data_IF_188393524187
#
_entry.id   IF_188393524187
#
_cell.length_a   1.000
_cell.length_b   1.000
_cell.length_c   1.000
_cell.angle_alpha   90.00
_cell.angle_beta   90.00
_cell.angle_gamma   90.00
#
_symmetry.space_group_name_H-M   'P 1'
#
loop_
_entity.id
_entity.type
_entity.pdbx_description
1 polymer ?
#
# COMPACT_ATOMS: atom_id res chain seq x y z
N UNK A 1 4.09 9.17 -10.74
CA UNK A 1 5.55 10.03 -10.43
C UNK A 1 5.27 9.44 -8.20
N UNK A 2 5.65 9.21 -7.89
CA UNK A 2 5.69 9.32 -6.38
C UNK A 2 6.53 10.56 -5.49
N UNK A 3 5.70 10.94 -5.07
CA UNK A 3 6.38 12.64 -4.14
C UNK A 3 6.81 11.65 -3.08
N UNK A 4 7.72 11.68 -2.09
CA UNK A 4 7.64 11.06 -0.90
C UNK A 4 8.50 12.94 -0.17
N UNK A 5 7.85 12.88 0.83
CA UNK A 5 7.86 14.00 1.70
C UNK A 5 8.28 13.95 3.51
N UNK A 6 9.13 14.42 3.91
CA UNK A 6 9.50 14.57 5.49
C UNK A 6 7.91 14.91 6.22
N UNK A 7 7.61 14.21 7.10
CA UNK A 7 6.92 14.86 8.25
C UNK A 7 6.80 16.40 8.78
N UNK A 8 8.27 17.13 8.82
CA UNK A 8 8.07 17.87 9.46
C UNK A 8 9.29 17.57 11.27
N UNK A 9 9.60 18.62 11.53
CA UNK A 9 10.58 18.13 12.65
C UNK A 9 10.28 19.28 13.99
N UNK A 10 8.83 19.29 14.45
CA UNK A 10 8.53 20.70 15.28
C UNK A 10 7.85 19.73 16.59
N UNK A 11 8.71 18.64 17.10
CA UNK A 11 8.82 18.36 18.46
C UNK A 11 7.34 17.94 19.11
N UNK A 12 7.20 16.82 17.90
CA UNK A 12 5.62 15.90 18.25
C UNK A 12 4.45 17.12 17.77
N UNK A 13 4.73 17.95 16.83
CA UNK A 13 3.43 18.36 16.09
C UNK A 13 2.56 17.29 15.52
N UNK A 14 1.40 17.51 15.87
CA UNK A 14 0.36 16.80 15.38
C UNK A 14 -0.40 17.47 13.77
N UNK A 15 0.28 16.76 12.59
CA UNK A 15 -0.18 17.00 11.39
C UNK A 15 -1.87 17.30 11.06
N UNK A 16 -2.35 16.23 11.24
CA UNK A 16 -4.02 16.13 11.76
C UNK A 16 -4.42 17.23 12.07
N UNK A 17 -3.95 17.85 13.06
CA UNK A 17 -4.23 19.43 13.89
C UNK A 17 -3.43 20.77 13.26
N UNK A 18 -2.78 20.32 13.41
CA UNK A 18 -1.79 21.58 12.26
C UNK A 18 -0.99 20.99 11.03
N UNK A 19 -1.34 21.48 10.25
CA UNK A 19 -0.81 20.99 9.15
C UNK A 19 0.16 21.47 8.54
N UNK A 20 1.15 20.53 8.16
CA UNK A 20 2.89 20.81 7.44
C UNK A 20 2.33 20.30 5.96
N UNK A 21 2.94 21.25 5.23
CA UNK A 21 2.96 21.13 3.40
C UNK A 21 3.95 21.42 3.08
N UNK A 22 4.98 20.29 2.38
CA UNK A 22 3.40 19.51 1.36
C UNK A 22 3.31 18.18 2.47
N UNK A 23 3.98 17.07 3.26
CA UNK A 23 3.27 16.58 3.99
C UNK A 23 1.36 16.13 4.21
N UNK A 24 1.46 17.24 4.61
CA UNK A 24 -0.93 17.16 4.29
C UNK A 24 -1.18 17.42 3.22
N UNK A 25 -0.85 17.36 1.90
CA UNK A 25 -1.58 17.15 1.06
C UNK A 25 -2.13 16.16 0.52
N UNK A 26 -3.67 15.78 0.59
CA UNK A 26 -3.88 14.68 0.26
C UNK A 26 -4.00 14.56 -1.14
N UNK A 27 -3.02 14.02 -1.51
CA UNK A 27 -2.70 13.49 -2.92
C UNK A 27 -2.28 12.16 -2.97
N UNK A 28 -2.88 11.02 -4.00
CA UNK A 28 -2.74 10.01 -3.74
C UNK A 28 -1.13 9.34 -4.10
N UNK A 29 -0.70 10.22 -4.51
CA UNK A 29 0.96 10.17 -5.13
C UNK A 29 1.91 10.51 -4.14
N UNK A 30 1.90 11.51 -2.90
CA UNK A 30 2.14 11.62 -1.95
C UNK A 30 2.58 10.44 -0.87
N UNK A 31 4.38 10.40 -0.76
CA UNK A 31 4.08 9.49 0.72
C UNK A 31 4.59 10.22 1.83
N UNK A 32 4.22 10.55 2.93
CA UNK A 32 4.64 11.73 4.39
C UNK A 32 4.87 10.36 4.88
N UNK A 33 6.74 11.27 5.84
CA UNK A 33 7.12 10.23 6.41
C UNK A 33 7.83 10.33 8.00
N UNK A 34 7.32 9.66 8.81
CA UNK A 34 7.89 10.28 10.03
C UNK A 34 8.97 9.75 9.95
N UNK A 35 9.58 10.31 11.33
CA UNK A 35 11.18 9.49 11.97
C UNK A 35 10.62 9.03 13.12
N UNK A 36 11.86 7.21 13.12
CA UNK A 36 11.89 7.08 13.97
C UNK A 36 13.31 6.95 14.76
N UNK A 37 13.76 6.07 15.80
CA UNK A 37 15.18 6.24 16.39
C UNK A 37 15.35 4.30 16.31
N UNK A 38 16.93 4.07 16.76
CA UNK A 38 17.00 2.77 17.07
C UNK A 38 16.41 1.86 17.79
N UNK A 39 15.78 2.30 18.50
CA UNK A 39 14.61 1.83 19.29
C UNK A 39 12.84 1.11 18.83
N UNK A 40 12.55 1.85 17.58
CA UNK A 40 11.33 2.24 16.72
C UNK A 40 10.67 2.90 17.39
N UNK A 41 10.79 3.67 18.43
CA UNK A 41 10.37 4.55 19.23
C UNK A 41 10.32 5.89 17.97
N UNK A 42 9.09 6.94 18.09
CA UNK A 42 8.90 8.00 16.93
C UNK A 42 9.71 9.57 17.60
N UNK A 43 11.01 9.55 17.07
CA UNK A 43 12.30 10.52 17.13
C UNK A 43 11.35 11.87 18.04
N UNK A 44 11.86 12.32 19.02
CA UNK A 44 10.94 13.21 19.68
C UNK A 44 10.86 14.76 19.02
N UNK A 45 11.77 14.56 17.82
CA UNK A 45 11.88 16.02 16.92
C UNK A 45 10.24 15.60 15.80
N UNK A 46 10.24 14.22 15.65
CA UNK A 46 9.44 14.31 14.53
C UNK A 46 7.98 14.46 14.75
N UNK A 47 7.34 15.19 13.51
CA UNK A 47 5.93 15.49 13.18
C UNK A 47 5.45 13.67 13.39
N UNK A 48 4.07 13.81 13.32
CA UNK A 48 3.20 12.53 13.62
C UNK A 48 1.78 13.10 13.18
N UNK A 49 1.18 12.14 12.28
CA UNK A 49 -0.12 12.28 11.64
C UNK A 49 -0.88 10.88 11.66
N UNK A 50 -2.09 10.75 12.35
CA UNK A 50 -2.84 9.04 12.11
C UNK A 50 -3.33 9.39 10.85
N UNK A 51 -3.67 10.36 10.13
CA UNK A 51 -4.11 10.23 8.46
C UNK A 51 -3.33 11.11 7.90
N UNK A 52 -2.62 12.13 8.12
CA UNK A 52 -1.71 13.03 7.17
C UNK A 52 -0.54 12.65 7.12
N UNK A 53 0.44 11.31 8.15
CA UNK A 53 1.88 10.89 8.03
C UNK A 53 1.13 9.23 6.94
N UNK A 54 2.18 9.10 6.65
CA UNK A 54 1.84 7.97 5.53
C UNK A 54 2.68 6.25 6.18
N UNK A 55 3.84 6.94 6.52
CA UNK A 55 4.91 5.74 7.28
C UNK A 55 5.91 6.43 8.16
N UNK A 56 6.41 5.06 8.70
CA UNK A 56 7.61 5.61 9.45
C UNK A 56 8.86 5.07 9.26
N UNK A 57 9.68 5.61 9.18
CA UNK A 57 11.01 5.40 8.42
C UNK A 57 12.11 5.67 9.72
N UNK A 58 13.57 5.72 10.00
CA UNK A 58 14.92 5.63 11.04
C UNK A 58 15.28 7.39 10.00
N UNK A 59 15.55 7.89 11.17
CA UNK A 59 15.61 9.42 11.11
C UNK A 59 16.80 9.90 11.98
N UNK A 60 16.49 9.53 13.03
CA UNK A 60 17.53 9.31 14.09
C UNK A 60 19.20 8.97 13.85
N UNK A 61 19.96 10.12 13.46
CA UNK A 61 21.13 9.53 13.63
C UNK A 61 21.62 8.45 12.54
N UNK A 62 21.37 8.99 11.34
CA UNK A 62 21.26 8.30 10.15
C UNK A 62 23.08 9.02 9.51
N UNK A 63 24.04 8.03 8.88
CA UNK A 63 24.95 8.73 8.44
C UNK A 63 24.72 8.40 6.82
N UNK A 64 25.18 9.33 6.34
CA UNK A 64 25.08 9.40 4.74
C UNK A 64 26.34 10.50 4.63
N UNK A 65 26.26 10.79 3.27
CA UNK A 65 27.72 11.24 2.52
C UNK A 65 26.97 13.19 3.19
N UNK A 66 28.48 13.68 2.70
CA UNK A 66 28.26 15.20 2.63
C UNK A 66 29.08 15.32 1.85
N UNK A 67 29.46 17.03 0.91
CA UNK A 67 30.23 17.15 0.50
C UNK A 67 31.74 16.81 0.75
N UNK A 68 32.41 16.70 -0.30
CA UNK A 68 34.32 16.96 -0.40
C UNK A 68 34.89 17.78 0.19
N UNK A 69 34.28 18.92 0.04
CA UNK A 69 34.85 19.95 0.40
C UNK A 69 33.70 20.77 1.30
N UNK A 70 34.44 22.26 2.23
CA UNK A 70 33.89 22.93 2.91
C UNK A 70 32.69 23.49 1.97
N UNK A 71 31.07 23.41 2.62
CA UNK A 71 30.07 24.24 1.96
C UNK A 71 29.29 25.54 3.64
N UNK A 72 29.00 26.57 3.37
CA UNK A 72 28.06 27.29 4.32
C UNK A 72 27.21 26.17 4.76
N UNK A 73 26.51 25.53 3.88
CA UNK A 73 25.33 24.48 4.52
C UNK A 73 26.21 23.90 5.94
N UNK A 74 26.83 23.02 5.68
CA UNK A 74 28.07 22.16 6.82
C UNK A 74 28.74 22.83 7.95
N UNK A 75 28.83 23.89 7.33
CA UNK A 75 28.69 24.84 8.84
C UNK A 75 27.51 25.37 9.68
N UNK A 76 26.57 25.27 9.11
CA UNK A 76 24.85 25.94 9.64
C UNK A 76 24.83 24.41 10.72
N UNK A 77 24.43 23.26 10.18
CA UNK A 77 24.51 22.20 10.36
C UNK A 77 25.21 21.35 11.06
N UNK A 78 26.62 21.57 11.33
CA UNK A 78 27.80 21.33 12.17
C UNK A 78 28.62 19.95 11.47
N UNK A 79 28.72 20.30 10.62
CA UNK A 79 29.15 18.53 9.71
C UNK A 79 30.09 18.68 9.39
N UNK A 80 30.89 17.85 8.87
CA UNK A 80 32.29 17.42 8.23
C UNK A 80 32.31 16.70 6.95
N UNK A 81 33.62 17.04 6.15
CA UNK A 81 33.29 17.11 4.63
C UNK A 81 33.29 14.98 4.64
N UNK A 82 32.87 14.38 3.46
CA UNK A 82 33.01 12.60 2.95
C UNK A 82 31.68 12.63 3.86
N UNK A 83 31.69 12.08 5.02
CA UNK A 83 30.35 11.84 5.65
C UNK A 83 30.06 12.23 6.91
N UNK A 84 28.91 12.09 7.19
CA UNK A 84 28.37 12.87 8.50
C UNK A 84 26.58 12.20 9.18
N UNK A 85 26.84 12.22 10.61
CA UNK A 85 25.83 11.64 11.36
C UNK A 85 24.80 12.81 11.67
N UNK A 86 23.36 12.59 10.76
CA UNK A 86 22.57 14.25 11.00
C UNK A 86 21.16 13.05 11.68
N UNK A 87 20.34 14.01 12.15
CA UNK A 87 18.85 13.67 12.81
C UNK A 87 18.12 14.27 11.97
N UNK A 88 16.48 13.89 11.61
CA UNK A 88 15.62 14.38 10.82
C UNK A 88 14.37 13.65 9.69
N UNK A 89 13.37 13.95 10.38
CA UNK A 89 12.34 13.37 8.85
C UNK A 89 13.00 13.63 7.20
N UNK A 90 13.62 14.55 7.41
CA UNK A 90 14.59 14.69 5.94
C UNK A 90 15.35 13.06 5.54
N UNK A 91 16.02 12.59 6.88
CA UNK A 91 16.76 11.47 6.39
C UNK A 91 15.56 10.22 6.29
N UNK A 92 14.74 10.38 7.07
CA UNK A 92 13.53 9.17 7.04
C UNK A 92 13.28 9.05 5.45
N UNK A 93 12.67 9.99 4.79
CA UNK A 93 12.33 10.10 3.58
C UNK A 93 12.92 10.01 2.16
N UNK A 94 14.04 9.83 2.43
CA UNK A 94 15.00 8.94 1.41
C UNK A 94 15.67 7.44 1.42
N UNK A 95 15.40 7.14 2.86
CA UNK A 95 14.79 5.67 2.98
C UNK A 95 13.54 4.90 2.48
N UNK A 96 12.33 5.74 2.30
CA UNK A 96 10.83 5.64 1.62
C UNK A 96 10.97 5.79 0.08
N UNK A 97 11.89 6.91 -0.55
CA UNK A 97 12.19 7.11 -1.56
C UNK A 97 13.10 5.88 -2.28
N UNK A 98 14.16 5.44 -1.48
CA UNK A 98 14.95 4.23 -1.96
C UNK A 98 14.50 3.01 -2.06
N UNK A 99 13.46 2.72 -1.10
CA UNK A 99 12.29 1.50 -1.05
C UNK A 99 11.92 1.43 -2.15
N UNK A 100 10.87 2.77 -2.43
CA UNK A 100 10.37 2.81 -4.15
C UNK A 100 10.86 2.29 -4.91
N UNK A 101 12.09 3.31 -5.19
CA UNK A 101 12.98 3.42 -6.42
C UNK A 101 13.52 1.39 -6.49
N UNK A 102 13.57 0.40 -5.57
CA UNK A 102 14.30 -0.65 -6.16
C UNK A 102 13.07 -1.77 -5.97
N UNK A 103 11.90 -0.92 -5.53
CA UNK A 103 10.37 -1.74 -5.90
C UNK A 103 10.31 -1.57 -7.51
N UNK A 104 10.37 -0.61 -8.37
CA UNK A 104 10.51 -0.42 -9.56
C UNK A 104 11.33 -0.90 -10.43
N UNK A 105 12.30 -0.91 -9.67
CA UNK A 105 13.67 -1.54 -10.49
C UNK A 105 13.33 -2.97 -10.81
N UNK A 106 12.47 -3.47 -9.82
CA UNK A 106 12.05 -4.99 -9.89
C UNK A 106 11.09 -5.09 -10.71
N UNK A 107 10.14 -4.13 -10.44
CA UNK A 107 8.22 -3.99 -11.40
C UNK A 107 8.62 -3.06 -12.31
N UNK A 108 9.00 -2.50 -13.07
CA UNK A 108 9.22 -1.14 -13.66
C UNK A 108 7.69 -0.77 -14.41
N UNK A 109 6.67 -1.38 -14.28
CA UNK A 109 5.53 -1.54 -14.91
C UNK A 109 4.63 -0.93 -14.00
N UNK A 110 4.61 -1.12 -12.58
CA UNK A 110 3.61 -0.57 -11.60
C UNK A 110 3.65 1.11 -11.57
N UNK A 111 2.26 0.91 -11.31
CA UNK A 111 1.74 2.33 -10.96
C UNK A 111 1.86 2.94 -9.70
N UNK A 112 2.60 4.19 -9.74
CA UNK A 112 2.83 4.68 -8.54
C UNK A 112 1.61 4.90 -7.13
N UNK A 113 0.70 4.25 -7.30
CA UNK A 113 -0.29 3.96 -6.35
C UNK A 113 -0.10 2.51 -5.72
N UNK A 114 0.22 1.63 -6.56
CA UNK A 114 0.55 0.40 -6.19
C UNK A 114 1.54 0.10 -5.51
N UNK A 115 3.00 0.53 -5.85
CA UNK A 115 4.00 0.82 -5.30
C UNK A 115 3.68 1.69 -3.44
N UNK A 116 3.30 2.68 -3.52
CA UNK A 116 2.50 3.10 -2.03
C UNK A 116 1.76 2.26 -1.30
N UNK A 117 0.94 1.59 -2.40
CA UNK A 117 -0.13 0.32 -1.87
C UNK A 117 0.83 -0.65 -1.02
N UNK A 118 2.11 -1.18 -1.48
CA UNK A 118 2.74 -2.27 -1.25
C UNK A 118 3.79 -2.29 0.12
N UNK A 119 4.15 -0.56 0.04
CA UNK A 119 4.80 -0.14 1.15
C UNK A 119 3.98 -0.26 2.52
N UNK A 120 3.41 0.48 2.33
CA UNK A 120 2.44 0.75 3.82
C UNK A 120 1.68 -0.72 4.02
N UNK A 121 1.76 -1.40 3.42
CA UNK A 121 1.09 -2.67 4.18
C UNK A 121 2.21 -3.91 4.89
N UNK A 122 3.40 -3.98 3.81
CA UNK A 122 4.59 -4.69 4.42
C UNK A 122 5.19 -4.10 5.22
N UNK A 123 5.00 -3.03 6.35
CA UNK A 123 5.48 -2.44 7.07
C UNK A 123 5.55 -3.28 8.37
N UNK A 124 6.81 -3.18 9.30
CA UNK A 124 7.06 -4.22 10.68
C UNK A 124 6.22 -3.00 11.62
N UNK A 125 5.19 -3.62 12.25
CA UNK A 125 4.55 -3.17 13.08
C UNK A 125 5.38 -2.70 14.58
N UNK A 126 6.38 -1.76 14.15
CA UNK A 126 7.34 -2.05 15.32
C UNK A 126 6.80 -0.58 16.36
N UNK A 127 5.96 0.44 15.98
CA UNK A 127 5.84 1.73 17.17
C UNK A 127 4.73 1.22 17.86
N UNK A 128 5.15 1.82 19.21
CA UNK A 128 4.63 1.49 20.53
C UNK A 128 3.28 1.81 20.81
N UNK A 129 2.59 3.08 20.05
CA UNK A 129 1.69 3.99 20.41
C UNK A 129 1.20 3.38 18.62
N UNK A 130 -0.32 2.96 18.82
CA UNK A 130 -1.00 2.74 17.63
C UNK A 130 -1.67 4.73 17.16
N UNK A 131 -1.53 4.92 15.70
CA UNK A 131 -2.35 6.03 15.49
C UNK A 131 -1.07 7.17 15.01
N UNK A 132 0.05 6.71 15.06
CA UNK A 132 1.80 7.84 14.59
C UNK A 132 1.35 8.15 13.36
N UNK A 133 1.12 7.14 12.37
CA UNK A 133 1.16 7.32 11.10
C UNK A 133 0.02 6.24 10.38
N UNK A 134 -0.16 6.72 9.59
CA UNK A 134 -2.06 5.88 8.82
C UNK A 134 -1.51 4.27 8.56
N UNK A 135 -0.08 4.03 8.86
CA UNK A 135 0.55 2.39 7.98
C UNK A 135 0.38 1.58 9.44
N UNK A 136 0.86 2.10 10.42
CA UNK A 136 0.92 1.81 11.92
C UNK A 136 2.48 1.36 12.31
N UNK A 137 3.76 1.29 10.99
CA UNK A 137 4.28 0.52 11.20
C UNK A 137 6.27 1.22 10.38
N UNK A 138 7.06 0.72 10.58
CA UNK A 138 8.33 0.94 9.37
C UNK A 138 8.66 0.55 7.95
N UNK A 139 8.61 0.98 7.06
CA UNK A 139 8.84 0.04 6.04
C UNK A 139 9.56 -0.95 6.54
N UNK A 140 9.39 -2.22 5.62
CA UNK A 140 10.47 -3.62 5.84
C UNK A 140 10.41 -4.23 3.67
N UNK A 141 11.49 -3.66 3.13
CA UNK A 141 11.92 -3.69 2.10
C UNK A 141 11.52 -4.93 1.89
N UNK A 142 12.16 -6.13 2.49
CA UNK A 142 12.07 -7.31 2.19
C UNK A 142 11.13 -7.97 1.81
N UNK A 143 9.79 -7.95 3.05
CA UNK A 143 8.25 -8.06 2.82
C UNK A 143 7.52 -7.30 1.69
N UNK A 144 7.91 -5.86 1.53
CA UNK A 144 7.83 -5.85 -0.12
C UNK A 144 8.17 -6.14 -1.06
N UNK A 145 9.17 -6.94 -1.17
CA UNK A 145 9.63 -7.36 -2.45
C UNK A 145 9.51 -8.88 -2.73
N UNK A 146 8.80 -9.71 -1.47
CA UNK A 146 8.57 -10.72 -1.32
C UNK A 146 7.01 -10.88 -1.52
N UNK A 147 6.47 -9.96 -1.23
CA UNK A 147 5.00 -10.00 -1.22
C UNK A 147 4.22 -9.90 -3.03
N UNK A 148 5.32 -9.83 -3.51
CA UNK A 148 4.97 -10.01 -4.81
C UNK A 148 5.36 -11.16 -5.44
N UNK A 149 4.15 -11.90 -5.85
CA UNK A 149 4.41 -13.36 -6.47
C UNK A 149 4.72 -12.76 -7.72
N UNK A 150 5.37 -13.48 -8.30
CA UNK A 150 6.36 -14.01 -9.37
C UNK A 150 5.73 -13.37 -10.82
N UNK A 151 6.18 -11.57 -10.56
CA UNK A 151 6.44 -10.38 -11.87
C UNK A 151 5.43 -10.53 -12.75
N UNK A 152 3.51 -11.13 -12.79
CA UNK A 152 3.04 -10.62 -13.37
C UNK A 152 1.81 -10.12 -13.13
N UNK A 153 1.61 -9.05 -13.56
CA UNK A 153 0.41 -8.28 -14.21
C UNK A 153 -0.95 -9.28 -14.42
N UNK A 154 -1.89 -9.34 -13.22
CA UNK A 154 -2.27 -10.27 -13.07
C UNK A 154 -3.81 -10.11 -14.25
N UNK A 155 -4.24 -10.63 -14.74
CA UNK A 155 -5.90 -10.73 -15.71
C UNK A 155 -7.02 -11.65 -14.99
N UNK A 156 -8.09 -10.72 -15.18
CA UNK A 156 -9.51 -11.16 -15.18
C UNK A 156 -9.94 -11.40 -15.99
N UNK A 157 -10.83 -12.35 -16.08
CA UNK A 157 -11.69 -13.55 -16.82
C UNK A 157 -12.93 -12.55 -16.60
N UNK A 158 -14.12 -12.57 -17.07
CA UNK A 158 -15.57 -12.51 -16.94
C UNK A 158 -15.97 -13.90 -17.22
N UNK A 159 -16.62 -14.68 -16.34
CA UNK A 159 -16.67 -16.28 -16.83
C UNK A 159 -18.38 -16.17 -18.21
N UNK A 160 -18.64 -15.30 -17.68
CA UNK A 160 -19.95 -15.15 -18.71
C UNK A 160 -19.51 -14.97 -20.14
N UNK A 161 -18.02 -14.54 -20.87
CA UNK A 161 -17.89 -14.00 -22.02
C UNK A 161 -16.68 -15.16 -22.22
N UNK A 162 -16.60 -15.88 -23.56
CA UNK A 162 -16.10 -16.38 -24.56
C UNK A 162 -14.63 -16.34 -24.00
N UNK A 163 -13.85 -17.60 -23.25
CA UNK A 163 -12.39 -17.24 -22.74
C UNK A 163 -11.62 -17.24 -24.40
N UNK A 164 -12.04 -17.83 -24.87
CA UNK A 164 -10.84 -18.14 -26.50
C UNK A 164 -10.95 -16.56 -27.00
N UNK A 165 -11.47 -16.18 -26.66
CA UNK A 165 -11.19 -14.26 -27.03
C UNK A 165 -10.85 -13.34 -26.09
N UNK A 166 -9.24 -13.13 -26.53
CA UNK A 166 -8.66 -12.34 -25.82
C UNK A 166 -9.15 -10.78 -25.73
N UNK A 167 -10.24 -10.47 -26.14
CA UNK A 167 -10.66 -9.09 -26.34
C UNK A 167 -11.47 -9.31 -24.55
N UNK A 168 -11.74 -10.14 -23.56
CA UNK A 168 -12.76 -10.45 -22.47
C UNK A 168 -11.89 -10.31 -21.00
N UNK A 169 -10.69 -10.37 -21.71
CA UNK A 169 -9.87 -10.15 -20.83
C UNK A 169 -9.46 -8.79 -19.99
N UNK A 170 -9.69 -8.37 -18.69
CA UNK A 170 -9.54 -7.30 -18.05
C UNK A 170 -8.00 -6.77 -17.34
N UNK A 171 -7.71 -5.41 -17.65
CA UNK A 171 -6.29 -5.78 -16.61
C UNK A 171 -6.45 -5.53 -15.54
N UNK A 172 -7.30 -4.95 -15.04
CA UNK A 172 -8.16 -4.73 -13.70
C UNK A 172 -9.14 -5.63 -13.21
N UNK A 173 -9.33 -5.59 -11.96
CA UNK A 173 -10.58 -6.46 -11.03
C UNK A 173 -11.88 -5.54 -11.25
N UNK A 174 -11.63 -4.16 -11.52
CA UNK A 174 -12.34 -3.17 -11.34
C UNK A 174 -13.04 -3.07 -13.03
N UNK A 175 -12.28 -2.85 -13.69
CA UNK A 175 -12.80 -3.06 -15.34
C UNK A 175 -13.86 -3.82 -15.23
N UNK A 176 -12.97 -5.45 -15.01
CA UNK A 176 -14.05 -6.84 -15.30
C UNK A 176 -15.28 -6.06 -14.18
N UNK A 177 -15.31 -5.57 -13.16
CA UNK A 177 -16.30 -5.18 -12.16
C UNK A 177 -17.40 -4.40 -12.84
N UNK A 178 -16.63 -3.01 -13.73
CA UNK A 178 -17.50 -2.48 -14.76
C UNK A 178 -18.54 -3.15 -15.70
N UNK A 179 -18.13 -3.70 -15.95
CA UNK A 179 -18.58 -4.99 -16.87
C UNK A 179 -19.60 -6.09 -16.83
N UNK A 180 -19.15 -6.17 -15.44
CA UNK A 180 -19.98 -7.55 -14.96
C UNK A 180 -21.38 -7.22 -14.45
N UNK A 181 -22.69 -8.13 -14.87
CA UNK A 181 -23.98 -8.03 -14.17
C UNK A 181 -23.85 -9.05 -12.98
N UNK A 182 -25.05 -8.50 -12.04
CA UNK A 182 -25.25 -9.67 -11.28
C UNK A 182 -25.67 -10.73 -11.59
N UNK A 183 -24.89 -11.86 -10.53
CA UNK A 183 -24.70 -13.01 -10.82
C UNK A 183 -23.48 -13.74 -11.62
N UNK A 184 -22.85 -12.89 -12.43
CA UNK A 184 -21.53 -13.41 -12.89
C UNK A 184 -20.42 -13.88 -11.99
N UNK A 185 -19.45 -14.42 -12.26
CA UNK A 185 -18.06 -15.43 -11.57
C UNK A 185 -17.03 -14.44 -12.17
N UNK A 186 -16.03 -13.61 -11.51
CA UNK A 186 -15.07 -12.82 -12.05
C UNK A 186 -13.93 -13.86 -11.72
N UNK A 187 -12.92 -14.31 -12.82
CA UNK A 187 -11.70 -14.90 -11.91
C UNK A 187 -10.43 -14.38 -12.38
N UNK A 188 -9.58 -13.83 -10.91
CA UNK A 188 -8.44 -13.54 -10.93
C UNK A 188 -7.17 -14.64 -11.33
N UNK A 189 -6.85 -14.30 -12.48
CA UNK A 189 -5.72 -15.08 -12.72
C UNK A 189 -4.56 -15.55 -11.08
N UNK A 190 -4.50 -16.52 -10.91
CA UNK A 190 -3.59 -17.18 -10.07
C UNK A 190 -2.24 -16.73 -10.18
N UNK A 191 -1.34 -16.55 -9.31
CA UNK A 191 -0.56 -16.19 -9.15
C UNK A 191 0.03 -15.06 -9.61
N UNK A 192 -0.55 -14.14 -9.59
CA UNK A 192 -0.76 -12.86 -10.32
C UNK A 192 -0.94 -11.62 -9.12
N UNK A 193 -0.45 -10.73 -9.37
CA UNK A 193 -0.36 -9.19 -8.38
C UNK A 193 -1.57 -8.63 -9.37
N UNK A 194 -2.96 -8.54 -8.34
CA UNK A 194 -4.17 -7.70 -7.97
C UNK A 194 -3.56 -6.54 -7.05
N UNK A 195 -3.29 -5.24 -7.33
CA UNK A 195 -3.56 -4.39 -6.10
C UNK A 195 -4.27 -2.92 -6.47
N UNK A 196 -5.42 -2.89 -6.20
CA UNK A 196 -6.53 -1.99 -6.60
C UNK A 196 -7.34 -1.68 -5.73
N UNK A 197 -8.13 -0.61 -5.93
CA UNK A 197 -9.29 -0.15 -4.51
C UNK A 197 -10.41 -0.29 -5.71
N UNK A 198 -11.37 -1.56 -5.12
CA UNK A 198 -12.14 -2.01 -6.08
C UNK A 198 -13.90 -1.15 -5.10
N UNK A 199 -14.94 -1.48 -6.48
CA UNK A 199 -15.98 -0.14 -5.94
C UNK A 199 -16.80 -1.49 -6.77
N UNK A 200 -17.57 -2.39 -6.00
CA UNK A 200 -18.43 -3.06 -6.22
C UNK A 200 -19.65 -2.85 -7.37
N UNK A 201 -20.33 -1.46 -6.68
CA UNK A 201 -21.48 -1.09 -7.46
C UNK A 201 -22.75 -1.57 -6.95
N UNK A 202 -22.77 -2.02 -5.89
CA UNK A 202 -23.56 -2.36 -5.28
C UNK A 202 -23.86 -3.37 -6.33
N UNK A 203 -23.47 -4.51 -7.04
CA UNK A 203 -23.40 -5.57 -7.59
C UNK A 203 -23.47 -6.69 -6.97
N UNK A 204 -24.29 -8.14 -7.09
CA UNK A 204 -23.93 -9.36 -6.83
C UNK A 204 -23.09 -10.06 -7.75
N UNK A 205 -21.81 -10.39 -7.29
CA UNK A 205 -20.79 -11.22 -8.17
C UNK A 205 -20.05 -11.90 -7.20
N UNK A 206 -19.55 -13.28 -7.94
CA UNK A 206 -18.98 -13.88 -7.22
C UNK A 206 -17.44 -13.62 -8.00
N UNK A 207 -16.60 -13.46 -6.84
CA UNK A 207 -14.93 -13.50 -7.09
C UNK A 207 -14.29 -14.30 -6.63
N UNK A 208 -12.96 -14.86 -7.37
CA UNK A 208 -12.41 -16.16 -7.47
C UNK A 208 -10.97 -16.00 -8.08
N UNK A 209 -9.78 -16.27 -7.48
CA UNK A 209 -8.49 -16.77 -7.83
C UNK A 209 -9.04 -18.30 -8.80
N UNK A 210 -8.26 -18.12 -10.09
CA UNK A 210 -8.07 -19.51 -10.86
C UNK A 210 -7.05 -19.43 -11.87
N UNK A 211 -7.43 -20.43 -12.55
CA UNK A 211 -6.66 -20.49 -13.83
C UNK A 211 -8.14 -20.05 -15.23
N UNK A 212 -7.57 -18.41 -15.75
CA UNK A 212 -7.68 -17.81 -16.73
C UNK A 212 -8.11 -18.30 -17.82
N UNK A 213 -7.45 -19.52 -18.38
CA UNK A 213 -7.27 -20.42 -19.35
C UNK A 213 -8.28 -21.24 -19.18
N UNK A 214 -8.87 -21.83 -18.44
CA UNK A 214 -9.21 -22.97 -18.15
C UNK A 214 -10.62 -22.41 -17.02
N UNK A 215 -11.65 -21.47 -17.17
CA UNK A 215 -12.71 -20.94 -16.44
C UNK A 215 -13.57 -22.08 -15.90
N UNK A 216 -13.69 -23.22 -15.85
CA UNK A 216 -14.56 -24.32 -15.51
C UNK A 216 -13.52 -25.28 -14.22
N UNK A 217 -12.18 -24.78 -14.27
CA UNK A 217 -11.02 -25.56 -13.26
C UNK A 217 -11.83 -25.69 -12.10
N UNK A 218 -11.85 -26.35 -11.20
CA UNK A 218 -12.38 -26.30 -9.76
C UNK A 218 -11.31 -25.70 -8.84
N UNK A 219 -10.48 -25.86 -9.12
CA UNK A 219 -9.27 -25.60 -8.59
C UNK A 219 -9.29 -23.81 -8.41
N UNK A 220 -9.01 -23.40 -6.86
CA UNK A 220 -8.46 -22.25 -6.69
C UNK A 220 -7.01 -22.31 -6.07
N UNK A 221 -6.66 -21.60 -6.40
CA UNK A 221 -5.05 -20.98 -5.92
C UNK A 221 -4.77 -19.52 -5.17
N UNK A 222 -5.27 -20.02 -3.60
CA UNK A 222 -5.24 -18.46 -2.43
C UNK A 222 -4.37 -18.06 -2.38
N UNK A 223 -2.99 -18.63 -2.68
CA UNK A 223 -1.59 -18.00 -2.10
C UNK A 223 -1.30 -16.68 -2.67
N UNK A 224 -1.83 -15.78 -3.72
CA UNK A 224 -0.85 -15.21 -4.23
C UNK A 224 -2.13 -13.80 -4.86
N UNK A 225 -3.76 -13.82 -4.58
CA UNK A 225 -4.59 -12.94 -4.80
C UNK A 225 -4.94 -11.47 -3.61
N UNK A 226 -3.95 -10.27 -3.68
CA UNK A 226 -4.46 -9.75 -2.94
C UNK A 226 -5.77 -8.54 -3.38
N UNK A 227 -6.68 -8.44 -2.72
CA UNK A 227 -8.41 -7.38 -3.42
C UNK A 227 -8.12 -6.70 -2.01
N UNK A 228 -7.97 -5.19 -2.83
CA UNK A 228 -8.70 -4.02 -1.73
C UNK A 228 -9.92 -3.25 -2.04
N UNK A 229 -10.69 -3.58 -1.23
CA UNK A 229 -11.82 -2.90 -2.03
C UNK A 229 -13.12 -2.24 -0.64
N UNK A 230 -13.43 -1.25 -1.34
CA UNK A 230 -14.68 -0.35 -0.74
C UNK A 230 -16.18 -1.01 -1.42
N UNK A 231 -16.43 -1.41 -0.23
CA UNK A 231 -18.36 -2.27 -0.42
C UNK A 231 -19.41 -1.08 -0.01
N UNK A 232 -20.23 -0.72 -0.98
CA UNK A 232 -21.44 0.10 -1.16
C UNK A 232 -22.35 -0.63 -0.32
N UNK A 233 -23.11 -0.28 -0.13
CA UNK A 233 -24.55 -0.38 0.72
C UNK A 233 -25.64 -1.74 -0.59
N UNK A 234 -25.79 -2.51 -0.71
CA UNK A 234 -26.14 -3.70 -1.04
C UNK A 234 -24.87 -4.71 -1.64
N UNK A 235 -23.84 -4.45 -1.66
CA UNK A 235 -23.09 -5.36 -2.65
C UNK A 235 -22.81 -6.52 -1.72
N UNK A 236 -23.25 -7.47 -2.94
CA UNK A 236 -22.88 -9.27 -2.34
C UNK A 236 -21.91 -9.32 -2.94
N UNK A 237 -20.68 -9.73 -2.25
CA UNK A 237 -19.29 -10.33 -2.88
C UNK A 237 -19.36 -11.99 -2.08
N UNK A 238 -19.50 -13.01 -3.14
CA UNK A 238 -19.82 -14.51 -2.80
C UNK A 238 -17.94 -15.01 -3.19
N UNK A 239 -17.01 -15.93 -2.24
CA UNK A 239 -15.81 -15.95 -2.47
C UNK A 239 -16.29 -17.38 -2.06
N UNK A 240 -15.35 -18.24 -3.73
CA UNK A 240 -15.44 -19.74 -3.47
C UNK A 240 -14.81 -20.54 -2.32
N UNK A 241 -15.22 -21.37 -1.76
CA UNK A 241 -14.57 -22.17 -0.79
C UNK A 241 -13.12 -22.63 -0.93
N UNK A 242 -12.38 -22.56 0.45
CA UNK A 242 -11.12 -22.32 0.63
C UNK A 242 -10.04 -21.07 0.38
N UNK A 243 -11.23 -20.18 -0.41
CA UNK A 243 -10.58 -18.54 0.07
C UNK A 243 -11.19 -17.77 1.01
N UNK A 244 -9.80 -17.72 2.02
CA UNK A 244 -10.03 -16.95 2.97
C UNK A 244 -10.28 -15.25 2.96
N UNK A 245 -10.86 -14.49 4.34
CA UNK A 245 -11.15 -13.18 3.74
C UNK A 245 -9.79 -12.28 3.77
N UNK A 246 -8.71 -13.13 4.64
CA UNK A 246 -7.28 -12.85 4.99
C UNK A 246 -6.50 -13.23 3.17
N UNK A 247 -6.83 -13.84 2.21
CA UNK A 247 -6.41 -13.75 1.22
C UNK A 247 -6.64 -13.14 0.17
N UNK A 248 -7.81 -12.86 0.03
CA UNK A 248 -8.80 -12.40 -0.92
C UNK A 248 -8.83 -10.54 -0.59
N UNK A 249 -9.65 -10.17 0.78
CA UNK A 249 -9.77 -9.31 0.94
C UNK A 249 -8.80 -8.62 1.93
N UNK A 250 -7.74 -7.82 2.35
CA UNK A 250 -7.08 -7.35 3.17
C UNK A 250 -7.87 -6.30 3.31
N UNK A 251 -8.62 -5.72 4.01
CA UNK A 251 -9.61 -4.74 4.45
C UNK A 251 -8.53 -3.86 4.89
N UNK A 252 -8.61 -2.91 4.79
CA UNK A 252 -7.82 -1.86 4.90
C UNK A 252 -9.12 -0.96 6.19
N UNK A 253 -8.27 -1.22 7.23
CA UNK A 253 -9.18 -0.68 8.32
C UNK A 253 -8.85 1.05 7.71
N UNK A 254 -10.29 1.29 7.58
CA UNK A 254 -10.28 3.31 7.13
C UNK A 254 -9.55 3.42 8.30
N UNK A 255 -8.79 4.56 8.80
CA UNK A 255 -8.50 5.35 9.51
C UNK A 255 -9.91 6.28 10.26
N UNK A 256 -10.54 5.80 11.47
CA UNK A 256 -11.94 5.74 11.85
C UNK A 256 -11.81 7.63 11.88
N UNK A 257 -13.31 7.56 11.38
CA UNK A 257 -13.63 9.27 11.22
C UNK A 257 -14.96 9.40 11.08
N UNK A 258 -15.73 8.23 10.07
CA UNK A 258 -17.07 8.65 9.87
C UNK A 258 -17.48 6.82 10.06
N UNK A 259 -18.79 6.97 10.33
CA UNK A 259 -19.55 5.74 10.88
C UNK A 259 -19.70 4.87 9.95
N UNK A 260 -18.59 3.78 9.65
CA UNK A 260 -18.37 2.42 8.90
C UNK A 260 -19.58 1.59 9.39
N UNK A 261 -20.39 1.97 8.93
CA UNK A 261 -21.38 0.62 8.70
C UNK A 261 -20.37 -0.96 8.64
N UNK A 262 -20.75 -1.65 9.63
CA UNK A 262 -20.16 -2.41 9.59
C UNK A 262 -20.88 -3.50 8.59
N UNK A 263 -20.43 -3.85 7.34
CA UNK A 263 -20.91 -4.51 6.07
C UNK A 263 -20.89 -5.99 6.71
N UNK A 264 -22.02 -6.70 6.97
CA UNK A 264 -21.73 -7.97 6.88
C UNK A 264 -21.47 -9.19 5.46
N UNK A 265 -20.30 -9.60 5.44
CA UNK A 265 -20.31 -10.60 4.32
C UNK A 265 -20.73 -11.93 4.75
N UNK A 266 -21.57 -11.99 4.07
CA UNK A 266 -22.01 -13.60 4.17
C UNK A 266 -20.99 -14.44 2.98
N UNK A 267 -20.01 -14.83 3.86
CA UNK A 267 -19.17 -15.85 3.27
C UNK A 267 -20.07 -17.56 4.09
N UNK A 268 -20.66 -17.73 2.67
CA UNK A 268 -21.26 -19.06 2.78
C UNK A 268 -20.62 -20.08 3.43
N UNK A 269 -20.58 -20.70 4.33
CA UNK A 269 -19.70 -21.74 4.82
C UNK A 269 -20.91 -23.43 4.67
N UNK A 270 -20.15 -23.80 3.66
CA UNK A 270 -20.75 -25.40 3.25
C UNK A 270 -19.50 -25.92 3.85
#
# INVERSE_FOLDING_TARGET
LLFVTAAGNDYGNDNDVNPVYPASYDLDNIISVMSTDHDDQMSVFSNYGATSIDVAEPGSGIVSTTPTFETMSMMVFGVSTDYAMISGTSMSAPHVSGACALIWSQYPTLAHKTVKGILLKTVDPVMSSPRLCLSGGRVNLYNALTLIPSGKAGKVLNSKDDPSDSANLYSTIQDAIDDADDGDVLIAEANALFLEVIDFKGKAITLRSGDISNPNDPNISPEDTIILGILDEGSVVTFQSGEGAETVFRFLDEPHGSAARQVSLAVDAD
#
